data_IF_402024463066
#
_entry.id   IF_402024463066
#
_cell.length_a   1.000
_cell.length_b   1.000
_cell.length_c   1.000
_cell.angle_alpha   90.00
_cell.angle_beta   90.00
_cell.angle_gamma   90.00
#
_symmetry.space_group_name_H-M   'P 1'
#
loop_
_entity.id
_entity.type
_entity.pdbx_description
1 polymer ?
#
# COMPACT_ATOMS: atom_id res chain seq x y z
N UNK A 1 22.79 -10.85 5.00
CA UNK A 1 23.32 -9.89 4.67
C UNK A 1 22.87 -8.91 6.02
N UNK A 2 23.64 -7.81 5.94
CA UNK A 2 23.27 -7.04 7.21
C UNK A 2 21.42 -6.32 6.73
N UNK A 3 20.93 -5.84 7.81
CA UNK A 3 19.52 -5.12 7.91
C UNK A 3 19.70 -4.25 7.29
N UNK A 4 20.24 -3.02 7.50
CA UNK A 4 20.46 -2.04 6.96
C UNK A 4 20.72 -1.88 5.64
N UNK A 5 21.34 -3.06 4.77
CA UNK A 5 20.85 -2.71 2.78
C UNK A 5 19.48 -3.52 2.47
N UNK A 6 19.08 -4.17 3.78
CA UNK A 6 17.84 -4.54 3.50
C UNK A 6 16.69 -3.58 3.58
N UNK A 7 16.76 -2.71 4.60
CA UNK A 7 16.02 -1.86 5.11
C UNK A 7 16.52 -0.60 3.41
N UNK A 8 17.14 -0.27 3.32
CA UNK A 8 17.74 0.69 2.40
C UNK A 8 16.92 0.15 1.15
N UNK A 9 16.38 -0.99 0.65
CA UNK A 9 15.47 -1.07 -0.48
C UNK A 9 14.21 -1.23 0.03
N UNK A 10 13.83 -2.10 1.32
CA UNK A 10 11.93 -2.41 1.42
C UNK A 10 11.58 -1.13 2.15
N UNK A 11 12.47 -0.59 2.81
CA UNK A 11 11.88 1.23 3.99
C UNK A 11 12.58 2.42 3.20
N UNK A 12 12.79 2.79 2.07
CA UNK A 12 13.52 4.20 1.65
C UNK A 12 12.93 5.31 1.98
N UNK A 13 13.83 6.08 2.65
CA UNK A 13 13.39 7.79 2.52
C UNK A 13 12.94 8.09 0.93
N UNK A 14 12.10 8.58 0.80
CA UNK A 14 11.43 8.59 -0.45
C UNK A 14 11.77 10.44 -0.52
N UNK A 15 12.26 11.49 0.68
CA UNK A 15 12.85 12.90 0.52
C UNK A 15 14.06 13.03 0.65
N UNK A 16 14.37 11.43 1.09
CA UNK A 16 16.53 11.60 1.35
C UNK A 16 16.78 10.40 0.58
N UNK A 17 16.94 10.12 -0.44
CA UNK A 17 17.26 8.76 -0.99
C UNK A 17 18.58 8.16 -0.52
N UNK A 18 19.58 9.07 -0.41
CA UNK A 18 20.98 9.00 0.54
C UNK A 18 21.24 8.84 1.90
N UNK A 19 19.76 8.87 2.51
CA UNK A 19 19.52 8.66 3.79
C UNK A 19 18.72 8.55 4.59
N UNK A 20 18.33 7.19 4.78
CA UNK A 20 17.22 6.61 5.58
C UNK A 20 16.99 6.73 7.03
N UNK A 21 18.38 6.76 7.67
CA UNK A 21 18.72 6.48 8.69
C UNK A 21 17.56 7.88 9.85
N UNK A 22 17.93 8.51 9.76
CA UNK A 22 16.81 9.87 10.50
C UNK A 22 15.34 9.17 10.40
N UNK A 23 14.69 9.26 9.61
CA UNK A 23 13.65 8.46 9.59
C UNK A 23 13.39 7.04 10.33
N UNK A 24 14.29 5.78 9.89
CA UNK A 24 14.08 5.24 11.01
C UNK A 24 14.43 5.21 12.61
N UNK A 25 15.39 5.84 12.95
CA UNK A 25 15.57 6.59 14.08
C UNK A 25 14.22 7.41 14.51
N UNK A 26 13.57 7.94 13.89
CA UNK A 26 12.15 8.41 14.31
C UNK A 26 10.87 7.44 14.14
N UNK A 27 10.85 6.41 13.22
CA UNK A 27 9.98 5.24 13.90
C UNK A 27 10.18 4.47 14.35
N UNK A 28 11.68 4.32 14.92
CA UNK A 28 11.62 3.46 16.59
C UNK A 28 11.76 4.22 17.51
N UNK A 29 11.90 5.41 17.51
CA UNK A 29 11.86 6.11 18.76
C UNK A 29 10.14 6.58 19.31
N UNK A 30 9.74 6.84 17.75
CA UNK A 30 7.68 7.18 17.95
C UNK A 30 6.63 5.64 18.00
N UNK A 31 7.29 4.66 17.41
CA UNK A 31 6.68 3.41 17.48
C UNK A 31 7.07 2.50 17.93
N UNK A 32 8.24 1.97 17.91
CA UNK A 32 8.74 0.68 17.57
C UNK A 32 9.54 0.59 19.24
N UNK A 33 9.09 1.61 20.03
CA UNK A 33 9.50 1.40 22.06
C UNK A 33 8.22 1.06 22.40
N UNK A 34 6.97 1.29 21.66
CA UNK A 34 5.81 0.64 22.24
C UNK A 34 5.14 -0.65 21.89
N UNK A 35 6.58 -1.55 21.08
CA UNK A 35 5.92 -2.80 20.58
C UNK A 35 6.71 -3.83 21.39
N UNK A 36 7.28 -3.16 22.25
CA UNK A 36 8.56 -4.34 22.31
C UNK A 36 8.31 -5.61 23.49
N UNK A 37 6.76 -5.35 24.12
CA UNK A 37 6.25 -6.29 25.37
C UNK A 37 6.27 -7.62 24.22
N UNK A 38 6.33 -7.90 23.21
CA UNK A 38 5.93 -8.67 21.85
C UNK A 38 7.58 -9.11 22.11
N UNK A 39 7.46 -10.74 22.22
CA UNK A 39 8.81 -11.68 21.71
C UNK A 39 9.47 -11.43 20.73
N UNK A 40 8.68 -11.07 19.70
CA UNK A 40 9.57 -11.18 18.29
C UNK A 40 10.33 -10.00 17.97
N UNK A 41 9.20 -8.54 18.57
CA UNK A 41 9.48 -7.06 18.56
C UNK A 41 10.43 -6.43 19.34
N UNK A 42 10.90 -7.25 20.55
CA UNK A 42 11.56 -6.57 22.37
C UNK A 42 13.08 -5.58 22.09
N UNK A 43 13.31 -5.68 20.86
CA UNK A 43 14.47 -4.94 21.14
C UNK A 43 13.81 -4.34 19.51
N UNK A 44 15.17 -3.07 19.03
CA UNK A 44 14.90 -2.32 17.95
C UNK A 44 15.10 -3.53 16.42
N UNK A 45 16.10 -3.92 16.78
CA UNK A 45 16.68 -5.18 15.66
C UNK A 45 15.18 -6.07 15.30
N UNK A 46 14.52 -6.22 16.50
CA UNK A 46 13.35 -7.48 16.41
C UNK A 46 12.19 -6.23 15.64
N UNK A 47 12.14 -5.20 16.05
CA UNK A 47 11.41 -4.39 15.25
C UNK A 47 11.16 -4.02 13.55
N UNK A 48 12.38 -3.94 13.25
CA UNK A 48 13.10 -3.86 11.96
C UNK A 48 13.13 -5.24 10.99
N UNK A 49 13.20 -6.67 11.97
CA UNK A 49 13.71 -7.61 11.13
C UNK A 49 12.38 -8.17 11.04
N UNK A 50 11.44 -7.68 12.00
CA UNK A 50 9.51 -8.30 11.75
C UNK A 50 9.01 -7.65 10.59
N UNK A 51 9.29 -6.56 10.63
CA UNK A 51 8.34 -4.76 9.65
C UNK A 51 8.82 -5.48 8.23
N UNK A 52 9.88 -5.71 8.03
CA UNK A 52 10.88 -6.71 6.81
C UNK A 52 9.96 -7.84 6.27
N UNK A 53 10.05 -8.58 7.49
CA UNK A 53 9.80 -10.11 7.09
C UNK A 53 8.18 -10.30 7.05
N UNK A 54 7.63 -8.92 7.28
CA UNK A 54 5.85 -8.85 7.18
C UNK A 54 5.82 -8.63 5.83
N UNK A 55 6.43 -7.56 5.43
CA UNK A 55 6.65 -6.65 4.53
C UNK A 55 6.72 -8.13 3.30
N UNK A 56 7.27 -8.89 2.79
CA UNK A 56 7.94 -9.71 2.26
C UNK A 56 6.62 -10.77 1.81
N UNK A 57 6.58 -10.96 3.52
CA UNK A 57 5.44 -12.15 3.61
C UNK A 57 3.87 -11.59 2.49
N UNK A 58 3.49 -10.08 3.21
CA UNK A 58 2.57 -9.67 2.31
C UNK A 58 2.72 -10.10 0.80
N UNK A 59 3.84 -9.25 0.22
CA UNK A 59 3.91 -9.15 -1.02
C UNK A 59 2.93 -8.58 -2.05
N UNK A 60 2.54 -7.43 -1.59
CA UNK A 60 1.52 -6.91 -2.05
C UNK A 60 1.15 -6.59 -3.60
N UNK A 61 2.28 -6.09 -4.13
CA UNK A 61 2.98 -5.80 -5.33
C UNK A 61 2.71 -7.05 -6.31
N UNK A 62 3.18 -8.16 -5.91
CA UNK A 62 3.48 -9.38 -6.86
C UNK A 62 2.21 -10.09 -6.45
N UNK A 63 1.09 -9.47 -5.73
CA UNK A 63 -0.33 -10.55 -5.14
C UNK A 63 -1.48 -9.47 -6.20
N UNK A 64 -1.17 -8.48 -6.22
CA UNK A 64 -1.56 -7.56 -7.61
C UNK A 64 -1.50 -7.89 -9.06
N UNK A 65 0.06 -8.17 -9.54
CA UNK A 65 -0.05 -8.71 -10.21
C UNK A 65 -0.62 -9.73 -10.86
N UNK A 66 -0.88 -11.12 -9.73
CA UNK A 66 -1.11 -12.02 -9.98
C UNK A 66 -2.65 -12.36 -10.24
N UNK A 67 -3.38 -10.75 -10.26
CA UNK A 67 -4.32 -10.56 -10.97
C UNK A 67 -4.63 -9.67 -11.74
N UNK A 68 -3.62 -9.42 -12.88
CA UNK A 68 -3.78 -8.88 -13.37
C UNK A 68 -3.89 -7.07 -13.14
N UNK A 69 -3.69 -6.49 -11.98
CA UNK A 69 -3.50 -5.49 -11.99
C UNK A 69 -1.76 -4.66 -11.28
N UNK A 70 -1.39 -3.93 -12.47
CA UNK A 70 -0.08 -3.36 -12.17
C UNK A 70 -0.44 -1.95 -11.95
N UNK A 71 0.77 -0.98 -11.76
CA UNK A 71 0.92 0.09 -11.71
C UNK A 71 0.72 0.78 -13.51
N UNK A 72 -0.01 2.03 -12.98
CA UNK A 72 -0.84 2.34 -14.53
C UNK A 72 -0.91 3.63 -14.32
N UNK A 73 -0.42 4.59 -14.66
CA UNK A 73 -0.69 6.01 -14.52
C UNK A 73 -1.91 6.50 -15.07
N UNK A 74 -2.17 5.73 -16.25
CA UNK A 74 -3.13 6.28 -17.22
C UNK A 74 -4.39 5.01 -17.20
N UNK A 75 -4.56 4.41 -16.11
CA UNK A 75 -5.88 3.09 -15.50
C UNK A 75 -6.38 4.19 -14.33
N UNK A 76 -7.67 4.00 -14.44
CA UNK A 76 -8.75 3.60 -13.07
C UNK A 76 -8.62 2.45 -12.61
N UNK A 77 -8.90 1.83 -11.01
CA UNK A 77 -9.32 1.08 -10.32
C UNK A 77 -10.85 1.50 -9.77
N UNK A 78 -11.61 0.30 -9.83
CA UNK A 78 -12.58 0.62 -8.88
C UNK A 78 -11.96 -0.09 -7.50
N UNK A 79 -12.20 0.88 -6.56
CA UNK A 79 -12.29 0.58 -5.51
C UNK A 79 -13.14 -0.72 -4.43
N UNK A 80 -14.10 -0.89 -4.71
CA UNK A 80 -14.32 -2.68 -4.34
C UNK A 80 -13.71 -3.40 -5.10
N UNK A 81 -13.32 -3.29 -6.38
CA UNK A 81 -12.35 -4.45 -7.53
C UNK A 81 -11.15 -4.89 -6.64
N UNK A 82 -10.23 -3.60 -6.16
CA UNK A 82 -9.32 -3.61 -5.29
C UNK A 82 -9.66 -4.18 -4.04
N UNK A 83 -10.76 -3.94 -3.26
CA UNK A 83 -10.52 -4.55 -1.80
C UNK A 83 -11.15 -5.90 -1.99
N UNK A 84 -11.98 -6.41 -3.06
CA UNK A 84 -12.33 -7.67 -3.06
C UNK A 84 -10.92 -8.30 -3.76
N UNK A 85 -9.90 -7.91 -4.07
CA UNK A 85 -8.53 -8.95 -4.62
C UNK A 85 -8.03 -8.75 -3.39
N UNK A 86 -7.72 -8.04 -2.52
CA UNK A 86 -7.45 -7.92 -1.00
C UNK A 86 -7.63 -9.21 0.23
N UNK A 87 -9.21 -8.90 0.33
CA UNK A 87 -9.74 -9.83 0.84
C UNK A 87 -9.72 -11.45 0.15
N UNK A 88 -9.40 -11.39 -0.89
CA UNK A 88 -9.00 -12.68 -1.77
C UNK A 88 -7.64 -13.09 -1.33
N UNK A 89 -7.05 -12.43 -1.59
CA UNK A 89 -5.50 -12.52 -1.13
C UNK A 89 -5.18 -12.74 0.17
N UNK A 90 -5.75 -11.89 1.40
CA UNK A 90 -4.96 -11.83 2.91
C UNK A 90 -6.46 -12.44 3.44
N UNK A 91 -7.55 -12.62 3.06
CA UNK A 91 -9.00 -12.96 3.73
C UNK A 91 -9.28 -12.25 5.55
N UNK A 92 -8.99 -10.63 4.93
CA UNK A 92 -9.33 -9.68 5.78
C UNK A 92 -9.71 -8.32 5.30
N UNK A 93 -10.29 -7.21 5.14
CA UNK A 93 -10.24 -6.14 4.74
C UNK A 93 -9.51 -5.22 5.59
N UNK A 94 -8.27 -4.83 4.45
CA UNK A 94 -7.54 -3.28 4.62
C UNK A 94 -8.20 -2.05 4.66
N UNK A 95 -7.01 -1.01 5.30
CA UNK A 95 -7.55 0.04 5.30
C UNK A 95 -6.95 0.94 3.82
N UNK A 96 -7.46 1.34 3.00
CA UNK A 96 -6.61 2.74 2.22
C UNK A 96 -6.62 4.01 2.03
N UNK A 97 -5.52 4.52 1.97
CA UNK A 97 -5.72 6.21 1.58
C UNK A 97 -5.17 6.56 0.72
N UNK A 98 -5.74 7.79 -0.08
CA UNK A 98 -5.27 8.22 -1.57
C UNK A 98 -5.32 9.56 -1.35
N UNK A 99 -4.60 9.74 -2.37
CA UNK A 99 -4.04 11.74 -2.48
C UNK A 99 -4.53 11.90 -3.97
N UNK A 100 -4.50 13.39 -3.75
CA UNK A 100 -4.42 13.94 -5.50
C UNK A 100 -3.48 13.61 -6.51
N UNK A 101 -4.10 13.47 -7.59
CA UNK A 101 -3.32 13.22 -8.46
C UNK A 101 -3.55 13.97 -9.69
N UNK A 102 -2.24 14.26 -10.07
CA UNK A 102 -1.83 15.70 -10.95
C UNK A 102 -1.49 15.18 -12.51
N UNK A 103 -1.42 14.22 -12.85
CA UNK A 103 -0.79 13.55 -13.83
C UNK A 103 -1.51 13.41 -15.35
N UNK A 104 -1.32 13.39 -16.23
CA UNK A 104 -2.33 12.68 -17.52
C UNK A 104 -3.78 12.07 -16.96
N UNK A 105 -4.78 12.77 -17.55
CA UNK A 105 -6.34 11.98 -17.20
C UNK A 105 -6.15 10.63 -18.39
N UNK A 106 -7.03 9.70 -17.22
CA UNK A 106 -6.97 8.11 -17.40
C UNK A 106 -7.78 8.23 -18.99
N UNK A 107 -7.46 7.34 -19.54
CA UNK A 107 -7.59 6.63 -20.71
C UNK A 107 -8.06 5.26 -20.73
N UNK A 108 -7.99 4.48 -19.62
CA UNK A 108 -8.42 2.91 -19.35
C UNK A 108 -8.81 2.98 -18.21
N UNK A 109 -10.14 1.53 -17.89
CA UNK A 109 -10.05 1.42 -16.52
C UNK A 109 -9.82 -0.38 -16.89
N UNK A 110 -9.55 -0.73 -15.54
CA UNK A 110 -9.70 -2.18 -15.23
C UNK A 110 -10.56 -3.02 -14.87
N UNK A 111 -11.29 -3.57 -15.63
CA UNK A 111 -12.58 -4.92 -15.46
C UNK A 111 -11.72 -6.40 -15.36
N UNK A 112 -12.88 -6.86 -14.80
CA UNK A 112 -12.75 -8.31 -14.15
C UNK A 112 -13.16 -8.91 -15.66
N UNK A 113 -12.25 -9.31 -15.89
CA UNK A 113 -12.60 -10.40 -17.23
C UNK A 113 -12.24 -12.05 -16.59
N UNK A 114 -13.29 -12.95 -16.72
CA UNK A 114 -12.62 -14.14 -16.08
C UNK A 114 -12.47 -13.78 -14.34
N UNK A 115 -11.00 -14.36 -14.07
CA UNK A 115 -10.49 -14.64 -12.71
C UNK A 115 -9.17 -13.21 -12.76
N UNK A 116 -9.00 -12.51 -13.96
CA UNK A 116 -7.79 -11.25 -14.29
C UNK A 116 -8.70 -10.01 -14.40
N UNK A 117 -7.91 -9.38 -14.21
CA UNK A 117 -8.24 -7.61 -14.40
C UNK A 117 -7.89 -7.41 -15.81
N UNK A 118 -8.32 -7.02 -16.97
CA UNK A 118 -7.71 -6.40 -18.09
C UNK A 118 -8.05 -4.99 -18.20
N UNK A 119 -7.14 -4.10 -18.89
CA UNK A 119 -7.30 -2.70 -19.23
C UNK A 119 -8.26 -2.85 -20.61
N UNK A 120 -9.40 -1.88 -20.46
CA UNK A 120 -10.24 -1.72 -21.33
C UNK A 120 -10.31 0.03 -21.71
N UNK A 121 -10.25 0.75 -22.90
CA UNK A 121 -10.30 2.09 -23.43
C UNK A 121 -12.22 2.72 -22.61
N UNK A 122 -11.93 3.71 -21.86
CA UNK A 122 -12.66 4.16 -20.84
C UNK A 122 -13.58 5.21 -22.37
N UNK A 123 -14.66 4.98 -22.77
CA UNK A 123 -15.63 5.54 -23.77
C UNK A 123 -16.33 6.41 -23.28
N UNK A 124 -16.47 7.06 -22.31
CA UNK A 124 -17.03 7.86 -21.58
C UNK A 124 -16.18 9.18 -21.23
N UNK A 125 -16.48 9.96 -21.61
CA UNK A 125 -15.71 11.99 -20.80
C UNK A 125 -16.20 11.79 -19.44
N UNK A 126 -14.74 11.68 -19.07
CA UNK A 126 -14.69 11.87 -17.20
C UNK A 126 -15.09 13.42 -17.28
N UNK A 127 -16.05 13.91 -16.63
CA UNK A 127 -15.97 15.27 -16.45
C UNK A 127 -14.71 15.66 -14.75
N UNK A 128 -14.81 14.95 -14.36
CA UNK A 128 -13.57 14.78 -13.12
C UNK A 128 -13.23 15.83 -13.91
N UNK A 129 -12.19 17.03 -12.84
CA UNK A 129 -10.78 17.63 -12.77
C UNK A 129 -9.75 16.95 -11.71
N UNK A 130 -10.15 16.28 -10.72
CA UNK A 130 -9.22 15.76 -10.61
C UNK A 130 -9.66 14.27 -9.85
N UNK A 131 -8.41 13.97 -10.17
CA UNK A 131 -8.34 11.82 -10.25
C UNK A 131 -7.23 12.00 -8.91
N UNK A 132 -7.87 10.69 -7.98
CA UNK A 132 -6.58 10.35 -6.88
C UNK A 132 -5.91 9.53 -6.95
N UNK A 133 -4.95 8.82 -6.78
CA UNK A 133 -3.85 7.57 -6.68
C UNK A 133 -4.13 7.53 -5.36
N UNK A 134 -3.75 5.80 -4.90
CA UNK A 134 -3.52 4.95 -4.06
C UNK A 134 -1.93 5.75 -3.60
N UNK A 135 -1.84 5.76 -2.09
CA UNK A 135 -0.91 6.11 -1.24
C UNK A 135 -0.71 4.71 -0.43
N UNK A 136 -1.60 4.63 0.43
CA UNK A 136 -1.20 3.65 1.52
C UNK A 136 -2.14 2.43 2.03
N UNK A 137 -1.81 1.14 1.54
CA UNK A 137 -2.25 -0.04 1.96
C UNK A 137 -2.02 -0.41 3.20
N UNK A 138 -3.26 -0.21 4.21
CA UNK A 138 -2.89 -0.44 5.31
C UNK A 138 -3.20 -1.88 6.33
N UNK A 139 -2.48 -3.38 6.26
CA UNK A 139 -2.97 -4.13 7.30
C UNK A 139 -2.85 -3.71 8.53
N UNK A 140 -3.74 -4.45 9.24
CA UNK A 140 -3.61 -4.19 10.64
C UNK A 140 -3.67 -5.71 11.56
N UNK A 141 -3.15 -5.64 12.61
CA UNK A 141 -2.15 -7.11 13.35
C UNK A 141 -2.96 -6.55 14.69
N UNK A 142 -3.14 -7.90 15.50
CA UNK A 142 -3.56 -8.09 16.62
C UNK A 142 -1.88 -7.97 17.41
N UNK A 143 -2.02 -8.39 18.77
CA UNK A 143 -1.47 -8.88 19.86
C UNK A 143 -0.33 -10.15 19.49
N UNK A 144 -0.72 -10.96 18.91
CA UNK A 144 -0.17 -11.56 18.31
C UNK A 144 0.43 -11.46 16.79
N UNK A 145 0.76 -10.97 16.34
CA UNK A 145 1.02 -10.10 15.04
C UNK A 145 0.06 -11.35 13.49
N UNK A 146 -1.22 -11.88 14.07
CA UNK A 146 -1.79 -11.81 13.57
C UNK A 146 -3.10 -11.11 12.61
N UNK A 147 -3.25 -10.98 11.30
CA UNK A 147 -3.76 -10.17 10.58
C UNK A 147 -5.15 -10.09 10.88
N UNK A 148 -5.52 -9.01 10.93
CA UNK A 148 -7.39 -8.87 11.35
C UNK A 148 -7.68 -7.85 10.88
N UNK A 149 -9.33 -7.60 10.37
CA UNK A 149 -9.79 -6.48 9.89
C UNK A 149 -9.13 -5.12 11.09
N UNK A 150 -8.79 -3.81 10.01
CA UNK A 150 -8.53 -2.79 11.05
C UNK A 150 -9.60 -2.19 11.25
N UNK A 151 -9.75 -1.60 12.71
CA UNK A 151 -10.44 -1.09 13.71
C UNK A 151 -10.22 0.56 13.42
N UNK A 152 -10.37 0.85 12.19
CA UNK A 152 -10.43 2.27 11.64
C UNK A 152 -11.33 2.26 10.50
N UNK A 153 -12.72 2.63 11.09
CA UNK A 153 -13.46 3.18 10.36
C UNK A 153 -13.16 4.40 9.15
N UNK A 154 -14.13 4.06 7.74
CA UNK A 154 -13.14 5.32 7.04
C UNK A 154 -13.63 6.74 7.11
N UNK A 155 -14.81 6.60 8.21
CA UNK A 155 -14.88 8.40 8.57
C UNK A 155 -13.54 8.78 9.13
N UNK A 156 -12.83 8.16 9.74
CA UNK A 156 -11.55 8.39 10.65
C UNK A 156 -10.24 8.26 9.64
N UNK A 157 -10.23 8.30 8.62
CA UNK A 157 -9.31 8.52 7.72
C UNK A 157 -9.07 9.54 7.16
N UNK A 158 -8.14 10.74 7.55
CA UNK A 158 -8.35 12.42 6.73
C UNK A 158 -8.50 11.87 5.15
N UNK A 159 -7.50 10.81 4.82
CA UNK A 159 -7.15 10.78 2.99
C UNK A 159 -8.16 9.46 2.49
N UNK A 160 -9.42 9.05 2.69
CA UNK A 160 -10.06 8.30 2.12
C UNK A 160 -9.83 8.28 0.42
N UNK A 161 -9.57 6.69 0.32
CA UNK A 161 -9.34 6.81 -1.48
C UNK A 161 -11.46 6.96 -1.50
N UNK A 162 -11.51 7.60 -2.65
CA UNK A 162 -13.16 7.40 -3.87
C UNK A 162 -13.19 6.30 -4.53
N UNK A 163 -14.63 6.13 -4.82
CA UNK A 163 -14.87 4.98 -5.36
C UNK A 163 -13.95 4.75 -6.27
N UNK A 164 -13.19 4.97 -7.38
CA UNK A 164 -11.91 4.92 -8.58
C UNK A 164 -10.88 5.77 -8.64
N UNK A 165 -9.77 4.86 -8.62
CA UNK A 165 -8.37 5.64 -7.89
C UNK A 165 -7.23 5.54 -9.08
N UNK A 166 -6.21 5.86 -9.10
CA UNK A 166 -4.86 5.10 -10.08
C UNK A 166 -3.94 4.17 -8.97
N UNK A 167 -3.39 3.58 -9.31
CA UNK A 167 -2.54 2.66 -8.75
C UNK A 167 -1.06 3.41 -9.72
N UNK A 168 -0.01 4.38 -9.58
CA UNK A 168 0.07 5.38 -10.36
C UNK A 168 1.54 4.42 -10.60
N UNK A 169 2.45 4.67 -11.76
CA UNK A 169 4.10 4.35 -11.77
C UNK A 169 4.63 4.87 -10.89
N UNK A 170 5.86 4.41 -10.72
CA UNK A 170 6.96 5.00 -9.95
C UNK A 170 7.48 5.31 -10.56
N UNK A 171 7.90 7.40 -10.67
CA UNK A 171 8.67 7.42 -11.48
C UNK A 171 9.44 8.17 -9.89
N UNK A 172 10.85 7.85 -9.88
CA UNK A 172 11.60 8.35 -8.94
C UNK A 172 11.73 10.22 -9.66
N UNK A 173 11.45 10.73 -8.68
CA UNK A 173 11.79 12.24 -8.54
C UNK A 173 13.07 12.44 -8.91
#
# INVERSE_FOLDING_TARGET
MAIRTEMDYAWPNLTDYKNSKPMWANEWRLHGQCAVDDRAIFHQLGYFNYSISLKNRINLLDKLKSYGIIPQSTALIGKAQFMYILQSAYGMPVALKCRPFKEARPKYEYILNGDKFNLTAINRDYQEKLFYQLDEVIFCFNVNLSIISCPLNESQLSNKCPDVFIFNNYAKK
#
